data_IF_088465210287
#
_entry.id   IF_088465210287
#
_cell.length_a   1.000
_cell.length_b   1.000
_cell.length_c   1.000
_cell.angle_alpha   90.00
_cell.angle_beta   90.00
_cell.angle_gamma   90.00
#
_symmetry.space_group_name_H-M   'P 1'
#
loop_
_entity.id
_entity.type
_entity.pdbx_description
1 polymer ?
#
# COMPACT_ATOMS: atom_id res chain seq x y z
N UNK A 1 30.92 13.87 -4.87
CA UNK A 1 29.64 13.37 -5.29
C UNK A 1 28.71 14.09 -6.45
N UNK A 2 28.25 13.34 -7.27
CA UNK A 2 27.68 13.91 -8.43
C UNK A 2 26.17 14.70 -8.00
N UNK A 3 25.83 16.03 -8.94
CA UNK A 3 25.06 16.87 -8.36
C UNK A 3 23.99 16.64 -8.91
N UNK A 4 24.09 15.73 -9.70
CA UNK A 4 22.58 14.71 -9.90
C UNK A 4 22.13 14.10 -9.11
N UNK A 5 22.96 12.99 -8.14
CA UNK A 5 22.29 12.55 -7.13
C UNK A 5 22.13 13.31 -5.93
N UNK A 6 22.59 14.80 -5.61
CA UNK A 6 22.11 15.73 -4.59
C UNK A 6 20.78 15.95 -4.79
N UNK A 7 20.93 16.53 -6.65
CA UNK A 7 19.58 17.04 -6.69
C UNK A 7 18.26 16.05 -6.55
N UNK A 8 18.78 14.69 -6.83
CA UNK A 8 17.40 13.74 -6.85
C UNK A 8 17.30 13.92 -5.14
N UNK A 9 18.07 13.59 -4.36
CA UNK A 9 18.31 13.44 -2.54
C UNK A 9 17.46 14.57 -2.60
N UNK A 10 17.71 15.87 -2.80
CA UNK A 10 16.70 16.81 -2.35
C UNK A 10 15.54 17.29 -3.25
N UNK A 11 15.22 16.43 -3.88
CA UNK A 11 13.89 16.34 -4.16
C UNK A 11 13.00 15.46 -3.60
N UNK A 12 13.85 14.13 -3.55
CA UNK A 12 12.71 12.94 -2.63
C UNK A 12 12.58 13.53 -1.28
N UNK A 13 13.62 14.02 -0.68
CA UNK A 13 13.60 14.78 0.10
C UNK A 13 12.35 15.98 0.72
N UNK A 14 12.40 16.54 -0.05
CA UNK A 14 11.36 17.69 -0.31
C UNK A 14 9.93 17.30 -0.46
N UNK A 15 9.72 15.89 -1.22
CA UNK A 15 8.39 15.53 -1.62
C UNK A 15 8.37 14.11 -1.18
N UNK A 16 8.59 13.87 0.00
CA UNK A 16 8.47 12.00 0.67
C UNK A 16 7.57 11.10 0.38
N UNK A 17 6.10 11.90 -0.05
CA UNK A 17 5.35 11.02 -0.95
C UNK A 17 5.93 10.69 -2.05
N UNK A 18 6.44 11.08 -2.83
CA UNK A 18 7.10 10.51 -4.38
C UNK A 18 7.87 9.07 -4.28
N UNK A 19 8.84 9.40 -3.15
CA UNK A 19 9.53 7.73 -3.05
C UNK A 19 8.38 6.80 -2.91
N UNK A 20 7.23 6.82 -2.07
CA UNK A 20 6.35 5.53 -1.75
C UNK A 20 5.49 5.71 -3.25
N UNK A 21 5.20 6.84 -3.82
CA UNK A 21 4.91 6.50 -5.42
C UNK A 21 5.50 5.75 -6.51
N UNK A 22 7.01 6.05 -6.30
CA UNK A 22 7.97 5.58 -7.24
C UNK A 22 8.03 4.29 -7.06
N UNK A 23 8.10 3.55 -5.31
CA UNK A 23 8.21 2.36 -5.10
C UNK A 23 6.76 1.67 -5.43
N UNK A 24 5.43 2.00 -5.28
CA UNK A 24 4.08 1.69 -5.72
C UNK A 24 4.13 0.88 -7.20
N UNK A 25 4.83 1.77 -8.03
CA UNK A 25 4.62 2.27 -9.49
C UNK A 25 5.98 0.70 -9.96
N UNK A 26 6.48 0.17 -9.20
CA UNK A 26 7.67 -0.74 -9.51
C UNK A 26 6.92 -1.88 -8.46
N UNK A 27 7.00 -1.97 -7.50
CA UNK A 27 6.88 -3.59 -7.11
C UNK A 27 5.44 -4.14 -7.14
N UNK A 28 4.45 -3.22 -7.40
CA UNK A 28 3.21 -4.21 -7.42
C UNK A 28 3.15 -4.32 -8.71
N UNK A 29 3.32 -4.43 -10.07
CA UNK A 29 3.16 -4.22 -11.17
C UNK A 29 4.27 -5.76 -11.16
N UNK A 30 5.39 -5.84 -10.78
CA UNK A 30 6.54 -7.04 -10.57
C UNK A 30 5.63 -8.01 -9.85
N UNK A 31 5.39 -7.43 -8.73
CA UNK A 31 4.57 -8.49 -8.11
C UNK A 31 3.32 -9.23 -8.70
N UNK A 32 2.45 -8.53 -9.00
CA UNK A 32 1.53 -9.16 -10.32
C UNK A 32 1.60 -10.00 -11.39
N UNK A 33 3.30 -9.70 -12.31
CA UNK A 33 4.04 -10.88 -13.04
C UNK A 33 4.58 -11.78 -12.47
N UNK A 34 5.28 -11.91 -11.33
CA UNK A 34 5.73 -13.05 -10.90
C UNK A 34 3.85 -13.94 -10.02
N UNK A 35 3.33 -13.16 -9.61
CA UNK A 35 1.97 -14.12 -9.25
C UNK A 35 1.55 -14.88 -10.09
N UNK A 36 1.64 -14.07 -11.78
CA UNK A 36 0.88 -14.85 -12.91
C UNK A 36 1.75 -15.58 -12.92
N UNK A 37 3.23 -15.49 -13.34
CA UNK A 37 4.21 -16.60 -13.64
C UNK A 37 4.25 -18.10 -12.64
N UNK A 38 3.59 -17.62 -11.61
CA UNK A 38 4.19 -19.11 -10.31
C UNK A 38 2.14 -19.70 -10.66
N UNK A 39 1.33 -18.65 -10.98
CA UNK A 39 -0.32 -19.93 -11.63
C UNK A 39 -0.04 -20.50 -12.84
N UNK A 40 1.15 -20.31 -13.67
CA UNK A 40 1.18 -21.32 -14.91
C UNK A 40 0.58 -20.54 -15.67
N UNK A 41 0.13 -19.09 -15.83
CA UNK A 41 -0.84 -18.56 -16.63
C UNK A 41 0.27 -18.53 -18.57
N UNK A 42 -0.54 -18.82 -18.91
CA UNK A 42 0.09 -19.36 -20.31
C UNK A 42 0.84 -17.86 -21.20
N UNK A 43 -0.20 -16.99 -20.77
CA UNK A 43 0.23 -15.35 -21.09
C UNK A 43 0.37 -14.50 -19.96
N UNK A 44 1.10 -13.96 -20.05
CA UNK A 44 1.60 -12.68 -18.94
C UNK A 44 0.64 -11.21 -19.19
N UNK A 45 0.05 -11.15 -18.50
CA UNK A 45 -1.08 -9.72 -18.40
C UNK A 45 -0.52 -8.87 -17.95
N UNK A 46 0.63 -7.97 -19.02
CA UNK A 46 1.23 -6.74 -19.00
C UNK A 46 0.17 -5.66 -18.16
N UNK A 47 -1.45 -5.49 -18.80
CA UNK A 47 -1.72 -4.80 -18.79
C UNK A 47 -2.38 -4.65 -17.42
N UNK A 48 -2.98 -5.47 -17.10
CA UNK A 48 -3.33 -5.78 -15.52
C UNK A 48 -1.73 -5.26 -14.80
N UNK A 49 -0.95 -5.66 -14.81
CA UNK A 49 0.44 -5.32 -13.88
C UNK A 49 0.69 -4.09 -14.25
N UNK A 50 0.30 -2.86 -15.19
CA UNK A 50 0.00 -1.70 -15.11
C UNK A 50 -0.87 -1.16 -14.48
N UNK A 51 -2.12 -1.50 -14.60
CA UNK A 51 -3.14 -1.17 -13.66
C UNK A 51 -2.67 -1.28 -12.19
N UNK A 52 -2.27 -2.23 -11.45
CA UNK A 52 -1.65 -2.43 -10.15
C UNK A 52 -0.61 -1.67 -10.08
N UNK A 53 0.36 -0.95 -10.79
CA UNK A 53 1.35 0.38 -10.55
C UNK A 53 0.62 1.76 -10.78
N UNK A 54 -0.64 1.85 -11.71
CA UNK A 54 -1.09 3.00 -11.66
C UNK A 54 -1.80 2.96 -10.49
N UNK A 55 -2.69 1.94 -10.10
CA UNK A 55 -3.48 2.15 -8.22
C UNK A 55 -2.97 2.23 -7.28
N UNK A 56 -1.67 0.83 -7.40
CA UNK A 56 -0.76 1.86 -6.13
C UNK A 56 0.46 2.87 -6.30
N UNK A 57 0.60 3.75 -7.01
CA UNK A 57 1.29 4.77 -7.05
C UNK A 57 0.17 5.60 -7.18
N UNK A 58 -0.80 6.10 -8.12
CA UNK A 58 -1.68 7.40 -7.55
C UNK A 58 -2.68 7.08 -6.95
N UNK A 59 -3.06 5.90 -6.18
CA UNK A 59 -4.50 5.88 -5.42
C UNK A 59 -3.53 5.46 -3.73
N UNK A 60 -2.80 4.44 -3.96
CA UNK A 60 -2.78 3.63 -2.32
C UNK A 60 -1.71 4.55 -2.01
N UNK A 61 -0.66 4.99 -2.39
CA UNK A 61 0.80 5.24 -2.26
C UNK A 61 0.45 6.77 -1.25
N UNK A 62 -0.58 7.89 -1.94
CA UNK A 62 -1.33 8.66 -1.39
C UNK A 62 -2.21 8.72 -0.22
N UNK A 63 -3.26 8.06 0.15
CA UNK A 63 -3.82 7.38 0.68
C UNK A 63 -3.15 7.12 2.23
N UNK A 64 -2.22 6.25 2.01
CA UNK A 64 -1.43 5.94 2.81
C UNK A 64 -0.56 6.53 3.46
N UNK A 65 0.06 7.61 2.66
CA UNK A 65 1.18 8.73 3.25
C UNK A 65 -0.03 9.27 4.07
N UNK A 66 -1.21 10.26 3.16
CA UNK A 66 -2.08 10.80 4.37
C UNK A 66 -2.73 9.76 5.74
N UNK A 67 -3.14 8.44 5.86
CA UNK A 67 -2.93 7.71 6.90
C UNK A 67 -1.87 7.59 7.73
N UNK A 68 -0.59 7.36 7.67
CA UNK A 68 0.53 7.92 8.84
C UNK A 68 0.78 8.90 9.17
N UNK A 69 0.71 9.96 8.36
CA UNK A 69 0.31 11.18 8.73
C UNK A 69 -0.24 11.68 9.77
N UNK A 70 -1.69 11.34 9.61
CA UNK A 70 -2.77 11.23 10.73
C UNK A 70 -2.44 10.39 11.91
N UNK A 71 -2.20 9.29 11.26
CA UNK A 71 -1.68 8.30 12.50
C UNK A 71 -0.57 8.90 13.50
N UNK A 72 0.17 9.73 12.53
CA UNK A 72 1.71 10.63 13.48
C UNK A 72 1.08 11.88 14.48
N UNK A 73 0.23 12.84 13.58
CA UNK A 73 -0.25 13.31 14.72
C UNK A 73 -1.16 13.25 15.76
N UNK A 74 -2.43 12.13 15.25
CA UNK A 74 -2.79 11.83 16.61
C UNK A 74 -1.99 11.11 17.85
N UNK A 75 -1.06 10.29 17.91
CA UNK A 75 -0.13 9.67 18.30
C UNK A 75 1.24 10.19 18.38
N UNK A 76 1.88 11.33 18.69
CA UNK A 76 3.04 11.45 18.81
C UNK A 76 3.90 11.19 19.27
N UNK A 77 3.80 10.41 20.32
CA UNK A 77 5.03 9.41 20.93
C UNK A 77 5.59 8.43 20.22
N UNK A 78 7.08 8.53 20.59
CA UNK A 78 7.94 7.30 20.18
C UNK A 78 8.07 5.72 20.95
N UNK A 79 6.68 6.01 21.65
CA UNK A 79 6.41 4.34 22.83
C UNK A 79 5.86 3.35 21.55
N UNK A 80 5.54 2.03 22.11
CA UNK A 80 5.07 1.03 22.12
C UNK A 80 4.22 1.08 22.10
N UNK A 81 3.33 1.61 22.61
CA UNK A 81 2.21 1.88 23.36
C UNK A 81 1.32 2.48 21.94
N UNK A 82 1.90 3.82 21.62
CA UNK A 82 1.65 4.58 21.03
C UNK A 82 1.70 4.04 19.45
N UNK A 83 2.75 3.16 19.07
CA UNK A 83 2.66 2.34 17.86
C UNK A 83 1.38 1.16 18.00
N UNK A 84 0.90 0.50 19.09
CA UNK A 84 -0.22 -0.39 19.02
C UNK A 84 -1.22 0.20 18.60
N UNK A 85 -1.53 0.95 19.34
CA UNK A 85 -2.80 2.10 19.45
C UNK A 85 -2.93 2.50 17.82
N UNK A 86 -1.87 2.96 17.10
CA UNK A 86 -1.89 3.34 15.31
C UNK A 86 -2.10 1.99 14.78
N UNK A 87 -1.67 1.24 14.84
CA UNK A 87 -1.82 -0.61 14.51
C UNK A 87 -3.01 -0.90 15.16
N UNK A 88 -3.63 -1.21 15.73
CA UNK A 88 -5.38 -1.16 16.71
C UNK A 88 -5.99 -0.15 15.53
N UNK A 89 -5.86 0.90 15.13
CA UNK A 89 -7.06 2.05 14.57
C UNK A 89 -6.84 1.69 13.12
N UNK A 90 -5.72 1.31 12.81
CA UNK A 90 -5.80 1.44 11.17
C UNK A 90 -6.42 0.32 10.55
N UNK A 91 -6.46 -0.94 11.72
CA UNK A 91 -7.10 -2.25 11.32
C UNK A 91 -8.71 -1.56 11.49
N UNK A 92 -9.12 -1.09 12.09
CA UNK A 92 -10.46 -0.70 12.10
C UNK A 92 -11.29 0.08 11.25
N UNK A 93 -10.22 1.28 11.01
CA UNK A 93 -10.35 2.29 9.86
C UNK A 93 -9.82 2.43 8.64
N UNK A 94 -8.41 2.41 8.62
CA UNK A 94 -7.72 2.79 6.87
C UNK A 94 -7.88 1.29 6.11
N UNK A 95 -7.56 0.38 7.08
CA UNK A 95 -7.49 -1.72 6.45
C UNK A 95 -8.48 -1.66 5.54
N UNK A 96 -9.89 -1.68 6.23
CA UNK A 96 -11.12 -1.75 5.49
C UNK A 96 -11.50 -0.89 4.88
N UNK A 97 -11.38 0.30 4.87
CA UNK A 97 -11.41 1.18 3.59
C UNK A 97 -10.34 0.90 2.72
N UNK A 98 -9.16 1.20 2.69
CA UNK A 98 -8.55 0.57 1.83
C UNK A 98 -8.32 -0.49 0.63
N UNK A 99 -9.19 -1.57 1.60
CA UNK A 99 -9.39 -3.17 1.08
C UNK A 99 -10.88 -3.31 0.17
N UNK A 100 -11.82 -2.69 0.38
CA UNK A 100 -12.94 -1.91 -0.28
C UNK A 100 -12.78 -1.58 -1.27
N UNK A 101 -11.85 -0.16 -1.24
CA UNK A 101 -11.11 0.29 -2.43
C UNK A 101 -10.30 -0.34 -3.53
N UNK A 102 -9.82 -1.40 -3.15
CA UNK A 102 -8.94 -2.01 -3.94
C UNK A 102 -9.35 -2.71 -4.69
N UNK A 103 -10.40 -3.78 -3.81
CA UNK A 103 -10.97 -4.86 -4.60
C UNK A 103 -11.89 -4.02 -5.90
N UNK A 104 -12.66 -3.21 -5.05
CA UNK A 104 -13.82 -2.60 -6.20
C UNK A 104 -13.54 -1.31 -7.24
N UNK A 105 -12.06 -0.76 -6.78
CA UNK A 105 -11.53 -0.37 -7.75
C UNK A 105 -10.67 -0.80 -8.72
N UNK A 106 -9.93 -1.76 -8.47
CA UNK A 106 -9.36 -3.07 -9.58
C UNK A 106 -9.94 -3.42 -10.54
N UNK A 107 -11.23 -3.90 -9.74
CA UNK A 107 -12.57 -4.61 -10.68
C UNK A 107 -12.75 -3.99 -11.77
N UNK A 108 -13.13 -2.42 -11.14
CA UNK A 108 -13.61 -1.15 -12.47
C UNK A 108 -12.80 -1.06 -13.32
N UNK A 109 -11.52 -0.84 -12.73
CA UNK A 109 -9.87 -0.55 -13.40
C UNK A 109 -9.99 -1.93 -14.57
N UNK A 110 -9.68 -3.01 -14.32
CA UNK A 110 -9.99 -4.34 -14.94
C UNK A 110 -11.27 -4.32 -16.67
N UNK A 111 -12.12 -3.21 -16.04
CA UNK A 111 -13.23 -3.25 -17.07
C UNK A 111 -14.61 -3.50 -16.57
N UNK A 112 -14.37 -4.45 -15.23
CA UNK A 112 -15.83 -4.74 -14.77
C UNK A 112 -16.99 -3.86 -14.28
N UNK A 113 -18.19 -4.43 -13.71
CA UNK A 113 -19.41 -3.72 -13.25
C UNK A 113 -19.28 -3.55 -12.05
N UNK A 114 -20.30 -2.46 -11.86
CA UNK A 114 -20.24 -1.93 -10.36
C UNK A 114 -20.72 -3.18 -9.63
N UNK A 115 -21.36 -3.93 -9.80
CA UNK A 115 -22.36 -5.03 -9.63
C UNK A 115 -20.97 -6.21 -9.20
N UNK A 116 -20.14 -6.38 -10.09
CA UNK A 116 -18.97 -7.38 -9.96
C UNK A 116 -18.28 -6.63 -9.33
N UNK A 117 -17.40 -5.39 -9.10
CA UNK A 117 -16.88 -5.24 -8.25
C UNK A 117 -17.26 -5.07 -6.55
N UNK A 118 -18.56 -5.05 -6.14
CA UNK A 118 -19.12 -4.92 -4.95
C UNK A 118 -19.26 -6.26 -4.52
N UNK A 119 -19.58 -7.61 -5.35
CA UNK A 119 -19.43 -8.87 -5.53
C UNK A 119 -18.29 -9.37 -5.04
N UNK A 120 -17.28 -9.01 -5.75
CA UNK A 120 -15.61 -9.09 -5.38
C UNK A 120 -15.21 -8.70 -3.73
N UNK A 121 -15.31 -7.06 -3.64
CA UNK A 121 -15.36 -7.07 -2.23
C UNK A 121 -16.14 -7.89 -1.49
N UNK A 122 -17.41 -8.43 -1.57
CA UNK A 122 -18.13 -9.39 -0.24
C UNK A 122 -17.32 -10.78 -0.49
N UNK A 123 -17.31 -10.89 -0.97
CA UNK A 123 -16.55 -12.05 -1.58
C UNK A 123 -14.74 -12.79 -0.78
N UNK A 124 -14.11 -11.37 -1.14
CA UNK A 124 -12.51 -11.65 -0.85
C UNK A 124 -12.41 -10.44 0.69
N UNK A 125 -13.54 -9.73 0.55
CA UNK A 125 -13.13 -8.50 1.94
C UNK A 125 -12.96 -9.41 3.39
N UNK A 126 -13.52 -10.38 3.81
CA UNK A 126 -13.66 -11.05 5.18
C UNK A 126 -12.37 -12.38 5.43
N UNK A 127 -12.46 -12.67 4.21
CA UNK A 127 -11.05 -13.91 3.98
C UNK A 127 -9.69 -13.43 3.95
N UNK A 128 -9.85 -12.39 2.88
CA UNK A 128 -8.29 -11.32 3.69
C UNK A 128 -8.15 -10.79 4.46
N UNK A 129 -9.22 -10.31 5.49
CA UNK A 129 -9.45 -9.01 6.53
C UNK A 129 -8.63 -10.14 7.57
N UNK A 130 -9.53 -11.76 7.33
CA UNK A 130 -8.77 -12.39 8.68
C UNK A 130 -7.56 -12.36 8.68
N UNK A 131 -6.94 -12.81 7.58
CA UNK A 131 -5.65 -12.73 7.14
C UNK A 131 -5.00 -12.01 7.88
N UNK A 132 -5.62 -10.39 7.28
CA UNK A 132 -4.87 -8.94 7.62
C UNK A 132 -5.02 -9.10 8.92
N UNK A 133 -5.66 -8.87 9.49
CA UNK A 133 -5.18 -8.81 11.39
C UNK A 133 -4.69 -9.42 12.02
N UNK A 134 -3.69 -10.51 11.31
CA UNK A 134 -3.17 -11.39 11.63
C UNK A 134 -1.45 -11.19 11.83
N UNK A 135 -1.50 -10.71 10.86
CA UNK A 135 0.02 -10.07 10.23
C UNK A 135 0.03 -8.64 10.38
N UNK A 136 -0.70 -7.94 10.09
CA UNK A 136 -0.35 -6.64 9.51
C UNK A 136 -0.42 -5.57 10.59
N UNK A 137 -0.40 -5.97 12.71
CA UNK A 137 -0.09 -5.32 13.46
C UNK A 137 1.25 -5.51 14.01
N UNK A 138 1.74 -6.51 13.69
CA UNK A 138 2.92 -6.83 13.43
C UNK A 138 3.33 -6.15 12.71
N UNK A 139 3.67 -6.08 11.60
CA UNK A 139 4.60 -5.17 9.87
C UNK A 139 3.98 -4.19 10.54
N UNK A 140 3.01 -3.12 10.72
CA UNK A 140 2.79 -2.08 11.47
C UNK A 140 3.54 -1.95 12.87
N UNK A 141 3.64 -2.62 13.46
CA UNK A 141 4.34 -2.74 14.90
C UNK A 141 5.93 -1.86 14.21
N UNK A 142 6.78 -2.75 13.31
CA UNK A 142 7.58 -2.26 12.89
C UNK A 142 8.00 -1.40 12.42
N UNK A 143 7.00 -1.16 11.51
CA UNK A 143 6.95 0.13 10.82
C UNK A 143 7.14 1.86 11.34
N UNK A 144 6.29 1.23 12.53
CA UNK A 144 6.02 2.67 13.58
C UNK A 144 7.37 2.69 14.18
N UNK A 145 8.01 1.48 14.88
CA UNK A 145 9.25 1.37 15.66
C UNK A 145 10.33 1.72 14.86
N UNK A 146 10.65 0.95 14.06
CA UNK A 146 11.96 0.74 13.22
C UNK A 146 12.25 1.61 12.06
N UNK A 147 11.25 1.60 11.05
CA UNK A 147 11.29 2.47 10.09
C UNK A 147 11.22 3.81 9.95
N UNK A 148 12.21 4.46 9.58
CA UNK A 148 11.99 6.02 9.33
C UNK A 148 10.67 6.75 8.83
N UNK A 149 10.23 7.62 9.10
CA UNK A 149 9.04 7.99 8.75
C UNK A 149 9.24 8.42 6.91
N UNK A 150 10.16 8.84 6.95
CA UNK A 150 10.52 8.95 5.57
C UNK A 150 10.33 7.76 4.54
N UNK A 151 10.19 6.42 5.10
CA UNK A 151 10.67 5.34 4.58
C UNK A 151 9.53 4.62 4.61
N UNK A 152 8.45 4.63 5.58
CA UNK A 152 7.52 3.84 5.58
C UNK A 152 6.60 3.20 4.89
N UNK A 153 6.41 4.62 3.64
CA UNK A 153 5.31 3.92 2.83
C UNK A 153 6.04 3.46 1.79
N UNK A 154 7.14 2.91 1.39
CA UNK A 154 7.98 1.98 0.69
C UNK A 154 8.24 0.56 1.78
N UNK A 155 8.44 0.78 3.28
CA UNK A 155 8.32 -0.56 3.46
C UNK A 155 6.83 -1.18 3.71
N UNK A 156 6.12 -0.35 3.76
CA UNK A 156 4.86 -0.89 3.29
C UNK A 156 4.27 -1.56 1.43
N UNK A 157 5.09 -1.06 0.85
CA UNK A 157 4.93 -1.33 -0.46
C UNK A 157 5.38 -2.93 -0.70
N UNK A 158 6.37 -2.93 -0.46
CA UNK A 158 7.78 -4.28 -0.10
C UNK A 158 6.43 -5.74 0.76
N UNK A 159 5.65 -4.89 1.38
CA UNK A 159 5.59 -6.22 2.17
C UNK A 159 3.92 -6.97 1.81
#
# INVERSE_FOLDING_TARGET
MSGVLTKFVAFSTKYPITRGMASYAVIWPLGSLIQQSLLDDKELDFVKAAKFGLYGSCFVAPTLYTWLTVAGAMFPQATLGSALAKAIIEQFSYTPFAMVCFYFGMTILQGGTKEEGAEEVKQKFLPTYQVGVSVWPVLQTINYTLIPEKNRVVFVSCC
#
